data_IF_224819655981
#
_entry.id   IF_224819655981
#
_cell.length_a   1.000
_cell.length_b   1.000
_cell.length_c   1.000
_cell.angle_alpha   90.00
_cell.angle_beta   90.00
_cell.angle_gamma   90.00
#
_symmetry.space_group_name_H-M   'P 1'
#
loop_
_entity.id
_entity.type
_entity.pdbx_description
1 polymer ?
#
# COMPACT_ATOMS: atom_id res chain seq x y z
N UNK A 1 -25.34 -2.02 4.54
CA UNK A 1 -24.83 -3.91 3.87
C UNK A 1 -25.32 -4.15 6.00
N UNK A 2 -26.08 -5.21 5.67
CA UNK A 2 -26.65 -6.19 6.80
C UNK A 2 -25.29 -6.62 7.50
N UNK A 3 -25.06 -6.48 9.15
CA UNK A 3 -23.84 -6.58 9.79
C UNK A 3 -23.63 -8.16 9.54
N UNK A 4 -24.67 -9.23 9.45
CA UNK A 4 -24.64 -10.73 8.89
C UNK A 4 -23.87 -10.97 7.75
N UNK A 5 -24.41 -10.24 6.74
CA UNK A 5 -23.54 -10.26 5.46
C UNK A 5 -22.11 -10.15 5.81
N UNK A 6 -21.63 -8.95 6.61
CA UNK A 6 -20.61 -8.67 6.72
C UNK A 6 -19.34 -9.78 7.33
N UNK A 7 -20.04 -10.13 9.18
CA UNK A 7 -19.81 -10.96 9.19
C UNK A 7 -19.18 -12.43 8.59
N UNK A 8 -20.04 -12.73 7.61
CA UNK A 8 -19.83 -14.44 6.69
C UNK A 8 -18.78 -14.07 5.67
N UNK A 9 -18.81 -13.06 5.16
CA UNK A 9 -17.84 -11.67 4.58
C UNK A 9 -16.13 -12.44 5.05
N UNK A 10 -15.66 -11.76 6.63
CA UNK A 10 -15.05 -11.85 6.99
C UNK A 10 -14.83 -13.46 7.67
N UNK A 11 -15.64 -13.90 7.70
CA UNK A 11 -15.47 -15.51 8.14
C UNK A 11 -14.90 -16.18 6.63
N UNK A 12 -15.76 -16.05 5.72
CA UNK A 12 -15.12 -16.93 4.14
C UNK A 12 -13.11 -16.37 3.72
N UNK A 13 -13.38 -14.81 4.08
CA UNK A 13 -11.87 -14.49 3.55
C UNK A 13 -10.91 -14.38 4.96
N UNK A 14 -11.17 -14.99 5.97
CA UNK A 14 -10.39 -15.41 7.54
C UNK A 14 -9.79 -16.66 6.74
N UNK A 15 -10.83 -17.52 6.50
CA UNK A 15 -10.84 -19.40 6.07
C UNK A 15 -9.70 -19.29 4.60
N UNK A 16 -9.66 -18.75 3.64
CA UNK A 16 -9.34 -18.18 2.34
C UNK A 16 -8.10 -18.08 2.86
N UNK A 17 -7.56 -17.15 3.76
CA UNK A 17 -6.10 -16.45 4.26
C UNK A 17 -5.13 -17.48 4.44
N UNK A 18 -5.77 -18.45 4.89
CA UNK A 18 -5.07 -19.64 5.84
C UNK A 18 -4.85 -20.97 4.93
N UNK A 19 -5.92 -20.93 3.70
CA UNK A 19 -5.76 -21.77 2.88
C UNK A 19 -3.83 -22.01 2.28
N UNK A 20 -3.29 -23.23 2.45
CA UNK A 20 -1.83 -22.68 1.52
C UNK A 20 -1.54 -23.32 0.32
N UNK A 21 -0.66 -22.80 -0.13
CA UNK A 21 -0.43 -23.18 -1.15
C UNK A 21 -1.05 -23.03 -2.65
N UNK A 22 -0.60 -23.79 -3.73
CA UNK A 22 -1.13 -23.13 -5.52
C UNK A 22 -2.77 -22.93 -5.21
N UNK A 23 -3.51 -23.90 -4.76
CA UNK A 23 -4.95 -24.03 -4.98
C UNK A 23 -5.71 -23.04 -3.92
N UNK A 24 -5.16 -22.43 -2.43
CA UNK A 24 -5.61 -21.26 -1.61
C UNK A 24 -4.92 -20.03 -2.98
N UNK A 25 -3.75 -19.83 -3.33
CA UNK A 25 -3.34 -18.69 -4.51
C UNK A 25 -4.94 -18.46 -5.12
N UNK A 26 -4.89 -19.43 -5.70
CA UNK A 26 -6.05 -19.73 -6.87
C UNK A 26 -7.54 -19.65 -6.07
N UNK A 27 -7.77 -19.84 -5.23
CA UNK A 27 -8.99 -19.34 -4.52
C UNK A 27 -8.84 -18.15 -3.96
N UNK A 28 -7.89 -17.46 -3.59
CA UNK A 28 -8.39 -16.26 -2.82
C UNK A 28 -7.92 -15.42 -4.05
N UNK A 29 -6.96 -15.48 -5.52
CA UNK A 29 -7.35 -14.66 -6.52
C UNK A 29 -8.33 -14.30 -6.43
N UNK A 30 -9.38 -15.54 -7.36
CA UNK A 30 -10.82 -15.75 -7.62
C UNK A 30 -11.95 -15.12 -6.92
N UNK A 31 -11.77 -15.01 -5.31
CA UNK A 31 -12.36 -14.06 -4.40
C UNK A 31 -12.16 -12.89 -4.55
N UNK A 32 -11.04 -12.56 -4.56
CA UNK A 32 -11.03 -10.80 -4.21
C UNK A 32 -11.36 -10.92 -5.53
N UNK A 33 -11.30 -11.10 -6.62
CA UNK A 33 -11.28 -11.10 -8.19
C UNK A 33 -12.85 -9.81 -7.82
N UNK A 34 -13.51 -10.44 -7.39
CA UNK A 34 -14.95 -9.80 -7.51
C UNK A 34 -15.42 -8.43 -6.64
N UNK A 35 -14.10 -8.56 -5.76
CA UNK A 35 -14.34 -7.87 -4.48
C UNK A 35 -13.33 -6.03 -4.87
N UNK A 36 -13.00 -6.16 -5.79
CA UNK A 36 -11.91 -4.98 -6.22
C UNK A 36 -12.80 -3.71 -7.17
N UNK A 37 -12.53 -2.78 -7.68
CA UNK A 37 -12.79 -2.25 -8.64
C UNK A 37 -12.80 -2.69 -9.61
N UNK A 38 -11.14 -2.90 -10.28
CA UNK A 38 -10.64 -3.37 -11.42
C UNK A 38 -10.36 -4.61 -11.53
N UNK A 39 -10.84 -5.41 -11.85
CA UNK A 39 -9.90 -7.47 -12.27
C UNK A 39 -9.28 -7.35 -12.49
N UNK A 40 -7.99 -7.45 -12.31
CA UNK A 40 -7.18 -7.38 -12.65
C UNK A 40 -5.93 -8.74 -12.50
N UNK A 41 -5.62 -9.08 -13.03
CA UNK A 41 -4.87 -10.14 -12.76
C UNK A 41 -3.60 -10.16 -11.79
N UNK A 42 -4.20 -10.41 -10.60
CA UNK A 42 -3.58 -10.47 -9.28
C UNK A 42 -3.32 -11.45 -8.82
N UNK A 43 -2.09 -12.22 -8.34
CA UNK A 43 -1.41 -13.54 -7.33
C UNK A 43 -1.51 -13.09 -6.15
N UNK A 44 -2.82 -13.28 -5.15
CA UNK A 44 -2.62 -13.19 -3.67
C UNK A 44 -2.24 -14.32 -2.63
N UNK A 45 -1.00 -13.91 -1.92
CA UNK A 45 -0.58 -14.47 -1.02
C UNK A 45 -1.11 -14.87 0.02
N UNK A 46 -0.81 -16.10 1.11
CA UNK A 46 -1.30 -16.45 1.96
C UNK A 46 -1.22 -15.10 3.47
N UNK A 47 -2.68 -14.84 3.85
CA UNK A 47 -2.81 -13.47 5.26
C UNK A 47 -3.07 -12.43 4.87
N UNK A 48 -3.09 -12.14 3.39
CA UNK A 48 -3.45 -10.52 2.49
C UNK A 48 -4.52 -10.21 3.28
N UNK A 49 -5.28 -8.90 3.45
CA UNK A 49 -5.82 -8.75 4.06
C UNK A 49 -5.98 -7.17 3.25
N UNK A 50 -7.90 -6.92 2.90
CA UNK A 50 -8.11 -5.74 2.14
C UNK A 50 -9.41 -5.36 2.95
N UNK A 51 -9.46 -4.18 3.10
CA UNK A 51 -9.98 -3.33 3.82
C UNK A 51 -10.92 -2.24 2.78
N UNK A 52 -12.19 -2.19 2.83
CA UNK A 52 -13.01 -1.54 1.53
C UNK A 52 -12.21 -1.97 0.13
N UNK A 53 -12.35 -3.14 -0.14
CA UNK A 53 -11.53 -3.54 -1.57
C UNK A 53 -12.09 -2.73 -2.90
N UNK A 54 -13.42 -2.12 -2.88
CA UNK A 54 -14.10 -1.99 -3.97
C UNK A 54 -13.15 -0.34 -4.32
N UNK A 55 -12.79 0.17 -3.28
CA UNK A 55 -12.05 1.35 -3.85
C UNK A 55 -10.49 0.86 -3.91
N UNK A 56 -9.72 -0.17 -3.83
CA UNK A 56 -8.44 -0.77 -4.84
C UNK A 56 -8.36 -1.47 -5.92
N UNK A 57 -7.94 -0.02 -6.85
CA UNK A 57 -7.74 -0.65 -8.50
C UNK A 57 -6.62 -1.26 -8.72
N UNK A 58 -7.00 -2.19 -9.46
CA UNK A 58 -5.45 -2.67 -10.02
C UNK A 58 -5.06 -2.99 -11.50
N UNK A 59 -4.90 -2.19 -12.23
CA UNK A 59 -4.91 -1.73 -13.54
C UNK A 59 -4.25 -2.84 -14.43
N UNK A 60 -3.20 -4.07 -13.96
CA UNK A 60 -2.81 -4.97 -14.36
C UNK A 60 -1.82 -6.27 -13.38
N UNK A 61 -0.80 -6.68 -14.35
CA UNK A 61 -0.54 -8.02 -13.37
C UNK A 61 -0.17 -7.19 -12.68
N UNK A 62 -0.33 -8.31 -11.11
CA UNK A 62 0.01 -7.43 -9.99
C UNK A 62 0.42 -9.20 -9.05
N UNK A 63 1.45 -9.07 -8.40
CA UNK A 63 1.66 -9.79 -7.23
C UNK A 63 2.13 -9.38 -5.67
N UNK A 64 1.44 -10.20 -5.18
CA UNK A 64 1.31 -9.44 -4.04
C UNK A 64 2.02 -10.64 -2.46
N UNK A 65 3.03 -10.33 -2.02
CA UNK A 65 3.01 -11.25 -1.02
C UNK A 65 2.68 -11.59 0.10
N UNK A 66 3.13 -12.61 1.05
CA UNK A 66 2.32 -12.79 2.25
C UNK A 66 1.85 -11.71 3.11
N UNK A 67 0.96 -11.30 3.64
CA UNK A 67 0.58 -10.71 4.61
C UNK A 67 0.53 -9.28 3.93
N UNK A 68 0.39 -9.53 3.09
CA UNK A 68 0.00 -8.00 2.20
C UNK A 68 -1.48 -7.26 2.80
N UNK A 69 -1.37 -6.05 3.48
CA UNK A 69 -2.26 -5.52 4.13
C UNK A 69 -2.59 -4.34 3.02
N UNK A 70 -3.52 -4.02 2.64
CA UNK A 70 -3.93 -2.67 1.60
C UNK A 70 -5.58 -2.18 2.28
N UNK A 71 -5.92 -1.25 2.45
CA UNK A 71 -6.58 -0.06 3.07
C UNK A 71 -7.11 0.83 2.80
N UNK A 72 -8.10 0.94 2.49
CA UNK A 72 -8.83 1.95 1.48
C UNK A 72 -9.90 2.57 2.45
N UNK A 73 -9.99 2.75 3.79
CA UNK A 73 -10.68 3.29 4.47
C UNK A 73 -10.80 4.96 4.68
N UNK A 74 -11.72 5.28 4.25
CA UNK A 74 -12.39 6.69 3.66
C UNK A 74 -10.88 7.17 2.82
N UNK A 75 -10.34 6.02 2.16
CA UNK A 75 -9.79 6.71 0.69
C UNK A 75 -9.65 6.13 -0.63
N UNK A 76 -8.33 5.66 -1.18
CA UNK A 76 -8.76 5.49 -2.32
C UNK A 76 -6.96 4.45 -3.06
N UNK A 77 -6.73 3.58 -3.48
CA UNK A 77 -5.95 3.21 -3.42
C UNK A 77 -5.52 2.13 -5.20
N UNK A 78 -4.73 2.64 -6.01
CA UNK A 78 -4.69 2.71 -7.38
C UNK A 78 -3.10 2.16 -7.81
N UNK A 79 -3.47 0.93 -8.34
CA UNK A 79 -2.17 0.29 -8.77
C UNK A 79 -1.82 -0.12 -10.28
N UNK A 80 -0.69 0.62 -10.85
CA UNK A 80 -0.45 0.14 -12.26
C UNK A 80 -0.32 -1.43 -12.09
N UNK A 81 0.35 -1.77 -13.48
CA UNK A 81 0.75 -2.99 -14.36
C UNK A 81 1.93 -3.49 -13.68
N UNK A 82 2.03 -4.82 -13.24
CA UNK A 82 3.61 -5.55 -13.12
C UNK A 82 4.03 -4.76 -11.50
N UNK A 83 3.26 -4.39 -10.53
CA UNK A 83 3.51 -3.80 -9.60
C UNK A 83 4.18 -5.49 -8.71
N UNK A 84 4.66 -5.62 -7.86
CA UNK A 84 4.85 -6.34 -6.94
C UNK A 84 5.56 -5.90 -5.60
N UNK A 85 4.90 -6.45 -4.69
CA UNK A 85 5.64 -6.24 -3.07
C UNK A 85 5.44 -7.27 -2.38
N UNK A 86 6.51 -7.42 -1.54
CA UNK A 86 7.15 -8.63 -0.72
C UNK A 86 6.07 -9.01 0.31
N UNK A 87 6.37 -10.02 1.85
CA UNK A 87 6.34 -9.71 2.87
C UNK A 87 5.50 -8.61 3.58
N UNK A 88 4.33 -8.88 4.27
CA UNK A 88 4.19 -7.94 5.09
C UNK A 88 4.32 -6.16 5.03
N UNK A 89 3.88 -5.94 3.63
CA UNK A 89 3.68 -4.52 3.14
C UNK A 89 2.60 -3.93 3.25
N UNK A 90 2.19 -2.24 4.15
CA UNK A 90 1.23 -2.14 4.92
C UNK A 90 0.85 -0.94 3.61
N UNK A 91 0.40 -0.83 3.14
CA UNK A 91 -0.57 0.45 2.28
C UNK A 91 -1.90 0.82 2.59
N UNK A 92 -1.86 2.07 3.15
CA UNK A 92 -3.25 2.44 3.69
C UNK A 92 -3.51 3.72 3.08
N UNK A 93 -4.11 3.86 2.53
CA UNK A 93 -5.45 5.10 2.35
C UNK A 93 -6.52 5.52 3.01
N UNK A 94 -6.45 6.49 3.42
CA UNK A 94 -7.93 6.88 4.84
C UNK A 94 -8.16 8.10 4.85
N UNK A 95 -8.77 8.29 5.43
CA UNK A 95 -9.39 9.87 5.86
C UNK A 95 -9.52 10.88 4.36
N UNK A 96 -9.72 10.62 3.39
CA UNK A 96 -9.91 11.10 2.00
C UNK A 96 -8.71 11.11 0.85
N UNK A 97 -7.45 10.24 1.42
CA UNK A 97 -6.13 10.26 0.80
C UNK A 97 -6.62 9.37 0.06
N UNK A 98 -5.33 9.31 -1.00
CA UNK A 98 -4.98 8.66 -2.20
C UNK A 98 -3.99 8.03 -2.39
N UNK A 99 -3.52 6.87 -2.35
CA UNK A 99 -2.07 6.23 -3.14
C UNK A 99 -2.17 5.88 -4.51
N UNK A 100 -1.15 6.67 -5.05
CA UNK A 100 -0.93 5.85 -6.56
C UNK A 100 0.19 5.34 -6.71
N UNK A 101 0.29 4.10 -7.34
CA UNK A 101 1.44 3.58 -7.94
C UNK A 101 1.43 3.28 -9.11
N UNK A 102 2.53 3.66 -9.82
CA UNK A 102 2.64 3.59 -11.58
C UNK A 102 2.98 2.24 -11.47
N UNK A 103 3.29 1.94 -12.87
CA UNK A 103 3.63 0.32 -13.46
C UNK A 103 5.13 -0.13 -12.83
N UNK A 104 5.24 -0.85 -13.27
CA UNK A 104 6.44 -2.15 -12.78
C UNK A 104 7.28 -1.36 -11.34
N UNK A 105 6.51 -0.96 -10.52
CA UNK A 105 7.08 -1.08 -8.93
C UNK A 105 7.62 -2.06 -7.86
N UNK A 106 8.67 -2.03 -7.63
CA UNK A 106 8.91 -3.34 -6.83
C UNK A 106 9.09 -3.03 -5.28
N UNK A 107 8.70 -3.40 -4.28
CA UNK A 107 8.32 -2.76 -2.77
C UNK A 107 8.83 -4.14 -2.07
N UNK A 108 9.98 -3.93 -1.58
CA UNK A 108 10.49 -4.97 -0.18
C UNK A 108 9.70 -5.40 1.18
N UNK A 109 10.01 -6.29 1.31
CA UNK A 109 9.33 -6.78 3.01
C UNK A 109 8.81 -5.47 4.03
N UNK A 110 8.15 -5.66 4.29
CA UNK A 110 7.35 -4.55 5.93
C UNK A 110 7.97 -3.24 5.59
N UNK A 111 7.46 -2.70 4.59
CA UNK A 111 7.23 -1.28 3.94
C UNK A 111 5.63 -0.54 4.24
N UNK A 112 5.89 0.31 4.77
CA UNK A 112 4.81 1.12 4.64
C UNK A 112 4.61 2.54 4.24
N UNK A 113 3.34 2.96 3.63
CA UNK A 113 2.84 3.67 3.61
C UNK A 113 1.62 4.23 3.73
N UNK A 114 1.15 5.50 4.22
CA UNK A 114 0.04 6.09 4.96
C UNK A 114 -0.12 7.65 4.77
N UNK A 115 -1.55 7.71 3.99
CA UNK A 115 -1.73 8.98 3.72
C UNK A 115 -2.29 10.09 5.23
N UNK A 116 -2.49 9.13 5.91
CA UNK A 116 -3.09 10.05 7.18
C UNK A 116 -2.21 10.54 8.22
N UNK A 117 -2.19 11.59 9.29
CA UNK A 117 -1.85 11.48 10.53
C UNK A 117 -2.38 12.30 11.87
N UNK A 118 -2.51 12.11 12.54
CA UNK A 118 -3.11 12.64 13.63
C UNK A 118 -3.07 13.82 13.95
N UNK A 119 -3.52 15.03 13.88
CA UNK A 119 -3.08 16.59 13.76
C UNK A 119 -2.83 16.28 15.70
N UNK A 120 -1.55 17.38 15.81
CA UNK A 120 -0.89 17.54 17.13
C UNK A 120 -0.67 18.78 17.52
N UNK A 121 -1.23 20.23 16.95
CA UNK A 121 -0.34 21.08 17.02
C UNK A 121 -1.09 21.90 18.38
N UNK A 122 -2.36 21.53 18.53
CA UNK A 122 -3.15 21.71 19.55
C UNK A 122 -2.96 21.53 20.87
N UNK A 123 -2.59 22.30 21.79
CA UNK A 123 -1.60 21.65 23.44
C UNK A 123 -2.59 21.80 23.86
N UNK A 124 -4.02 22.14 23.99
CA UNK A 124 -4.99 22.46 24.78
C UNK A 124 -6.05 21.01 24.75
N UNK A 125 -5.66 20.51 23.65
CA UNK A 125 -6.40 19.33 23.35
C UNK A 125 -5.48 17.84 23.73
N UNK A 126 -5.95 16.78 23.60
CA UNK A 126 -5.28 15.41 23.50
C UNK A 126 -5.09 15.55 22.33
N UNK A 127 -4.42 14.58 21.93
CA UNK A 127 -3.92 14.21 20.43
C UNK A 127 -4.78 13.18 19.47
N UNK A 128 -5.78 12.32 20.26
CA UNK A 128 -6.76 11.46 19.95
C UNK A 128 -7.71 12.28 19.78
N UNK A 129 -8.10 13.30 20.31
CA UNK A 129 -9.48 14.93 19.57
C UNK A 129 -9.22 15.32 18.59
N UNK A 130 -8.25 15.69 18.24
CA UNK A 130 -7.76 16.83 17.13
C UNK A 130 -8.12 16.32 15.87
N UNK A 131 -8.45 14.91 15.75
CA UNK A 131 -8.64 14.70 14.17
C UNK A 131 -7.18 14.36 13.53
N UNK A 132 -7.67 14.04 12.05
CA UNK A 132 -6.18 13.68 11.39
C UNK A 132 -6.29 14.85 10.13
N UNK A 133 -5.24 14.77 9.86
CA UNK A 133 -5.07 15.62 8.38
C UNK A 133 -4.69 14.42 7.19
N UNK A 134 -4.64 14.58 5.89
CA UNK A 134 -4.23 13.83 4.78
C UNK A 134 -3.63 14.50 3.79
N UNK A 135 -2.36 13.60 3.10
CA UNK A 135 -2.15 14.08 1.59
C UNK A 135 -2.02 12.82 1.01
N UNK A 136 -2.24 12.96 -0.14
CA UNK A 136 -2.08 12.30 -1.15
C UNK A 136 -0.24 11.57 -1.28
N UNK A 137 -0.18 9.95 -1.59
CA UNK A 137 0.91 9.32 -2.51
C UNK A 137 1.46 9.11 -3.06
N UNK A 138 1.90 9.44 -4.44
CA UNK A 138 2.35 8.97 -5.28
C UNK A 138 3.73 8.72 -5.95
N UNK A 139 3.54 7.04 -6.13
CA UNK A 139 5.09 6.62 -6.37
C UNK A 139 5.15 6.83 -8.18
N UNK A 140 5.97 6.53 -8.66
CA UNK A 140 6.28 6.99 -10.18
C UNK A 140 7.00 5.49 -10.60
N UNK A 141 6.73 5.22 -12.10
CA UNK A 141 7.14 4.44 -12.84
C UNK A 141 8.51 3.79 -12.59
N UNK A 142 9.17 2.46 -12.62
CA UNK A 142 10.00 1.59 -12.60
C UNK A 142 10.94 1.87 -11.14
N UNK A 143 10.10 2.39 -9.77
CA UNK A 143 10.28 2.72 -8.93
C UNK A 143 10.68 1.30 -7.29
N UNK A 144 11.60 1.54 -7.15
CA UNK A 144 12.00 0.20 -6.44
C UNK A 144 12.19 0.66 -4.83
N UNK A 145 11.54 -0.25 -4.26
CA UNK A 145 11.40 0.42 -2.46
C UNK A 145 12.10 -0.50 -1.70
N UNK A 146 13.10 -0.22 -0.91
CA UNK A 146 14.22 -1.19 -0.60
C UNK A 146 13.09 -1.37 1.09
N UNK A 147 13.58 -2.93 1.31
CA UNK A 147 12.89 -3.34 2.68
C UNK A 147 12.89 -2.43 3.61
N UNK A 148 12.09 -2.78 4.84
CA UNK A 148 11.65 -1.36 6.35
C UNK A 148 11.57 0.26 5.59
N UNK A 149 11.21 0.29 5.02
CA UNK A 149 10.83 1.74 4.44
C UNK A 149 9.36 1.94 4.45
N UNK A 150 9.58 3.29 5.36
CA UNK A 150 8.01 3.98 5.48
C UNK A 150 8.12 5.68 4.77
N UNK A 151 7.09 5.63 3.61
CA UNK A 151 6.81 6.67 2.91
C UNK A 151 5.49 7.25 3.77
N UNK A 152 6.00 8.38 4.19
CA UNK A 152 5.29 9.66 4.96
C UNK A 152 3.72 9.93 3.61
N UNK A 153 2.92 10.84 4.47
CA UNK A 153 1.97 11.37 3.89
C UNK A 153 2.50 12.47 2.57
N UNK A 154 1.65 12.68 1.53
CA UNK A 154 1.99 14.16 1.23
C UNK A 154 3.29 13.16 0.09
N UNK A 155 3.94 12.09 0.61
CA UNK A 155 5.30 12.38 -0.44
C UNK A 155 4.84 11.66 -2.26
N UNK A 156 5.58 12.39 -2.73
CA UNK A 156 6.14 12.10 -4.12
C UNK A 156 7.38 11.47 -5.06
N UNK A 157 7.10 10.05 -5.29
CA UNK A 157 8.69 9.81 -5.55
C UNK A 157 8.57 9.33 -6.79
N UNK A 158 9.67 9.95 -7.84
CA UNK A 158 9.97 10.59 -8.64
C UNK A 158 10.28 8.85 -9.69
N UNK A 159 9.87 9.10 -11.35
CA UNK A 159 10.08 7.61 -11.75
C UNK A 159 11.61 6.99 -12.06
N UNK A 160 11.69 5.78 -11.72
CA UNK A 160 13.00 5.11 -11.77
C UNK A 160 13.62 5.22 -9.95
N UNK A 161 13.16 5.92 -9.35
CA UNK A 161 13.96 6.13 -7.85
C UNK A 161 14.19 4.97 -7.36
N UNK A 162 15.16 5.11 -6.36
CA UNK A 162 15.64 3.63 -5.84
C UNK A 162 14.92 4.55 -4.09
N UNK A 163 14.46 3.72 -3.27
CA UNK A 163 14.58 4.04 -1.89
C UNK A 163 15.05 3.10 -1.19
N UNK A 164 16.56 3.27 -0.63
CA UNK A 164 17.13 2.17 -0.04
C UNK A 164 16.65 1.58 1.63
N UNK A 165 17.00 1.00 1.84
CA UNK A 165 16.21 -0.18 2.90
C UNK A 165 16.42 0.45 4.33
N UNK A 166 15.60 0.73 4.80
CA UNK A 166 15.58 1.30 6.04
C UNK A 166 14.80 2.75 6.25
N UNK A 167 15.06 3.70 4.67
CA UNK A 167 14.78 4.63 4.79
C UNK A 167 13.40 5.46 5.26
N UNK A 168 12.76 6.44 5.79
CA UNK A 168 11.99 7.12 6.02
C UNK A 168 11.90 8.25 5.04
N UNK A 169 11.10 8.17 4.20
CA UNK A 169 10.52 9.18 3.42
C UNK A 169 9.76 10.25 3.55
N UNK A 170 10.15 11.47 3.97
CA UNK A 170 8.95 12.72 4.15
C UNK A 170 9.46 14.18 3.67
N UNK A 171 9.81 13.80 2.04
CA UNK A 171 10.31 14.91 1.35
C UNK A 171 10.27 13.71 0.16
N UNK A 172 9.40 14.60 -1.09
CA UNK A 172 9.78 14.13 -2.63
C UNK A 172 11.18 14.06 -2.99
N UNK A 173 10.72 12.98 -4.05
CA UNK A 173 12.10 11.93 -3.89
C UNK A 173 11.89 12.37 -5.67
N UNK A 174 13.02 12.83 -6.42
CA UNK A 174 13.54 13.07 -7.50
C UNK A 174 13.56 12.02 -8.34
N UNK A 175 13.03 12.31 -10.13
CA UNK A 175 13.40 11.31 -10.66
C UNK A 175 14.78 10.29 -10.68
N UNK A 176 14.87 9.11 -10.94
CA UNK A 176 16.35 9.05 -11.34
C UNK A 176 17.14 9.16 -10.23
N UNK A 177 17.21 8.80 -8.73
CA UNK A 177 17.39 9.39 -7.11
C UNK A 177 17.57 8.32 -6.61
N UNK A 178 18.74 8.31 -5.76
CA UNK A 178 18.81 7.17 -4.69
C UNK A 178 18.94 8.02 -3.52
N UNK A 179 18.08 7.28 -2.38
CA UNK A 179 17.51 8.11 -1.22
C UNK A 179 17.84 7.51 -0.37
N UNK A 180 18.38 7.40 0.76
CA UNK A 180 18.64 6.45 2.18
C UNK A 180 18.37 7.46 3.51
N UNK A 181 18.39 6.81 4.41
CA UNK A 181 18.89 7.26 5.95
C UNK A 181 17.00 7.63 6.49
N UNK A 182 17.23 7.75 7.76
CA UNK A 182 15.89 8.49 8.57
C UNK A 182 16.58 10.37 8.93
N UNK A 183 15.86 10.75 8.63
CA UNK A 183 15.19 11.17 7.32
C UNK A 183 15.81 10.68 5.99
N UNK A 184 15.00 10.43 5.26
CA UNK A 184 15.90 10.39 3.81
C UNK A 184 16.50 10.82 2.99
N UNK A 185 17.78 11.05 2.73
CA UNK A 185 18.52 12.16 1.94
C UNK A 185 19.02 11.51 0.54
N UNK A 186 19.66 12.60 -0.49
CA UNK A 186 19.76 11.94 -1.67
C UNK A 186 21.24 11.39 -1.35
N UNK A 187 21.70 9.79 -2.19
CA UNK A 187 22.76 9.77 -2.31
C UNK A 187 23.41 9.98 -3.74
N UNK A 188 23.02 9.57 -4.72
CA UNK A 188 22.99 9.69 -5.08
C UNK A 188 22.37 10.06 -6.59
N UNK A 189 21.92 10.53 -7.93
CA UNK A 189 21.69 10.34 -9.48
C UNK A 189 22.34 9.36 -9.80
N UNK A 190 21.12 8.01 -10.53
CA UNK A 190 21.26 7.53 -11.57
C UNK A 190 21.36 8.26 -13.14
N UNK A 191 22.31 7.49 -13.72
CA UNK A 191 22.57 8.07 -15.19
C UNK A 191 21.63 7.81 -15.90
#
# INVERSE_FOLDING_TARGET
MNIIINEIIDWIETLLSYTPGKVGTLIRTLWFRYRWKNPASVRVRPLSQFINPKQIAFLGKTSLGKQAFFSADGGSIEIGENFSCNVNCHINASVGGKITISKNVLIGPNVVMRTANHNFDDRDQLINQQGHNFNNIEIGEDVWIGSNCVILSGVKIGKGAVIAAGAVVNKDVANNTIVGGVPAKEIKKLK
#
